data_IF_675278327293
#
_entry.id   IF_675278327293
#
_cell.length_a   1.000
_cell.length_b   1.000
_cell.length_c   1.000
_cell.angle_alpha   90.00
_cell.angle_beta   90.00
_cell.angle_gamma   90.00
#
_symmetry.space_group_name_H-M   'P 1'
#
loop_
_entity.id
_entity.type
_entity.pdbx_description
1 polymer ?
#
# COMPACT_ATOMS: atom_id res chain seq x y z
N UNK A 1 24.94 8.97 -13.05
CA UNK A 1 24.15 8.34 -12.04
C UNK A 1 22.93 7.72 -12.47
N UNK A 2 23.28 6.05 -12.42
CA UNK A 2 22.36 5.15 -12.70
C UNK A 2 21.62 5.67 -11.10
N UNK A 3 20.43 6.18 -11.01
CA UNK A 3 19.16 6.10 -9.70
C UNK A 3 18.95 4.64 -10.19
N UNK A 4 18.98 3.58 -8.90
CA UNK A 4 18.74 2.27 -8.95
C UNK A 4 17.17 3.14 -8.94
N UNK A 5 15.97 2.44 -9.78
CA UNK A 5 15.15 2.42 -9.99
C UNK A 5 14.55 1.18 -9.68
N UNK A 6 14.39 1.24 -8.57
CA UNK A 6 13.94 0.20 -7.54
C UNK A 6 12.40 -0.09 -8.61
N UNK A 7 12.28 -1.61 -8.90
CA UNK A 7 11.48 -1.81 -9.91
C UNK A 7 10.22 -1.48 -9.83
N UNK A 8 9.79 -1.75 -8.43
CA UNK A 8 8.23 -1.03 -7.41
C UNK A 8 8.60 0.42 -7.52
N UNK A 9 8.72 1.13 -8.51
CA UNK A 9 7.92 2.51 -8.02
C UNK A 9 6.62 2.61 -8.71
N UNK A 10 5.80 1.69 -8.08
CA UNK A 10 4.42 1.97 -8.12
C UNK A 10 3.72 2.34 -6.78
N UNK A 11 3.01 3.66 -6.65
CA UNK A 11 2.23 3.97 -5.41
C UNK A 11 1.60 3.28 -4.56
N UNK A 12 1.00 2.05 -5.61
CA UNK A 12 -0.06 1.19 -5.23
C UNK A 12 0.68 -0.11 -4.05
N UNK A 13 1.59 -0.47 -4.68
CA UNK A 13 2.44 -1.15 -3.99
C UNK A 13 2.76 -1.08 -2.44
N UNK A 14 2.69 0.78 -2.07
CA UNK A 14 2.70 1.07 -0.40
C UNK A 14 1.58 1.15 -0.19
N UNK A 15 0.05 0.48 -0.87
CA UNK A 15 -0.59 1.27 0.00
C UNK A 15 -1.58 0.17 1.10
N UNK A 16 -1.40 -0.94 1.45
CA UNK A 16 -1.76 -2.31 2.35
C UNK A 16 -2.11 -1.39 3.78
N UNK A 17 -2.60 -1.90 4.03
CA UNK A 17 -3.76 -0.93 5.37
C UNK A 17 -2.76 -1.41 6.32
N UNK A 18 -3.01 -0.81 7.01
CA UNK A 18 -2.09 -0.54 8.85
C UNK A 18 -1.87 -1.67 9.19
N UNK A 19 -3.30 -2.98 9.44
CA UNK A 19 -3.42 -4.02 10.42
C UNK A 19 -2.47 -5.29 9.17
N UNK A 20 -2.78 -5.31 7.97
CA UNK A 20 -1.79 -6.21 6.82
C UNK A 20 -0.35 -5.57 6.60
N UNK A 21 -0.29 -5.18 6.85
CA UNK A 21 1.55 -4.29 7.33
C UNK A 21 1.86 -4.69 8.20
N UNK A 22 1.19 -4.48 9.12
CA UNK A 22 1.67 -5.69 10.75
C UNK A 22 1.73 -7.14 10.46
N UNK A 23 0.71 -7.42 9.27
CA UNK A 23 0.90 -8.91 9.11
C UNK A 23 1.81 -9.84 7.63
N UNK A 24 3.29 -8.71 7.82
CA UNK A 24 4.02 -9.04 6.90
C UNK A 24 3.49 -8.60 5.17
N UNK A 25 2.75 -7.77 5.29
CA UNK A 25 2.15 -6.98 4.12
C UNK A 25 0.95 -7.58 3.36
N UNK A 26 0.48 -8.98 3.62
CA UNK A 26 0.04 -9.94 3.66
C UNK A 26 -1.54 -9.35 2.81
N UNK A 27 -1.83 -9.48 1.52
CA UNK A 27 -3.24 -9.16 1.32
C UNK A 27 -4.27 -9.76 1.80
N UNK A 28 -4.88 -10.03 3.08
CA UNK A 28 -5.94 -10.43 3.98
C UNK A 28 -6.89 -9.42 3.74
N UNK A 29 -8.20 -10.22 3.68
CA UNK A 29 -9.47 -9.25 3.84
C UNK A 29 -9.70 -8.94 5.49
N UNK A 30 -10.08 -7.06 5.21
CA UNK A 30 -11.10 -7.00 6.24
C UNK A 30 -12.07 -6.97 6.68
N UNK A 31 -13.90 -6.82 7.25
CA UNK A 31 -14.35 -6.60 7.46
C UNK A 31 -14.81 -5.11 7.35
N UNK A 32 -14.53 -4.38 6.67
CA UNK A 32 -14.62 -3.12 6.45
C UNK A 32 -13.93 -2.29 5.07
N UNK A 33 -13.26 -1.27 4.70
CA UNK A 33 -13.27 -0.44 3.91
C UNK A 33 -11.92 -0.59 3.69
N UNK A 34 -10.73 -0.86 4.67
CA UNK A 34 -9.38 -1.14 4.68
C UNK A 34 -8.89 -1.90 3.32
N UNK A 35 -9.80 -2.94 3.41
CA UNK A 35 -9.50 -3.85 2.58
C UNK A 35 -9.15 -3.02 1.14
N UNK A 36 -9.64 -1.91 0.46
CA UNK A 36 -9.95 -1.53 -0.87
C UNK A 36 -8.20 -1.79 -1.41
N UNK A 37 -7.44 -1.57 -0.62
CA UNK A 37 -6.35 -1.13 -0.70
C UNK A 37 -4.96 -3.06 -0.97
N UNK A 38 -5.99 -3.97 -0.56
CA UNK A 38 -5.54 -5.24 -0.22
C UNK A 38 -5.86 -6.19 -0.64
N UNK A 39 -7.35 -6.62 -0.48
CA UNK A 39 -8.64 -7.77 -1.01
C UNK A 39 -9.91 -7.39 -1.44
N UNK A 40 -10.44 -7.89 -1.80
CA UNK A 40 -11.69 -7.77 -2.20
C UNK A 40 -12.67 -7.01 -0.87
N UNK A 41 -13.27 -6.41 -1.10
CA UNK A 41 -14.14 -5.80 -0.13
C UNK A 41 -15.57 -6.72 0.17
N UNK A 42 -15.46 -7.26 1.51
CA UNK A 42 -16.32 -8.14 2.44
C UNK A 42 -17.71 -8.16 2.38
N UNK A 43 -17.44 -6.90 3.55
CA UNK A 43 -18.77 -6.04 3.82
C UNK A 43 -20.03 -5.52 3.21
N UNK A 44 -20.83 -6.38 3.53
CA UNK A 44 -22.40 -5.83 2.87
C UNK A 44 -23.38 -5.12 3.33
N UNK A 45 -22.65 -4.33 4.62
CA UNK A 45 -23.07 -3.62 5.78
C UNK A 45 -23.41 -2.03 4.57
N UNK A 46 -24.26 -1.01 5.01
CA UNK A 46 -25.13 0.10 4.10
C UNK A 46 -24.32 1.21 4.87
N UNK A 47 -23.93 0.88 6.32
CA UNK A 47 -23.20 1.84 7.43
C UNK A 47 -21.81 2.58 5.97
N UNK A 48 -21.50 3.89 6.33
CA UNK A 48 -20.88 4.08 5.30
C UNK A 48 -19.06 4.04 6.68
N UNK A 49 -18.10 3.36 6.29
CA UNK A 49 -17.02 3.59 6.90
C UNK A 49 -15.36 4.12 5.90
N UNK A 50 -15.06 5.13 6.84
CA UNK A 50 -14.10 6.03 6.09
C UNK A 50 -13.03 5.25 7.15
N UNK A 51 -11.66 5.55 6.46
CA UNK A 51 -9.96 4.56 6.68
C UNK A 51 -9.71 5.44 6.08
N UNK A 52 -8.45 5.67 7.18
CA UNK A 52 -7.79 6.81 6.51
C UNK A 52 -6.12 6.24 7.74
N UNK A 53 -4.98 6.21 6.55
CA UNK A 53 -3.67 6.00 7.42
C UNK A 53 -2.75 6.71 7.14
N UNK A 54 -1.47 7.15 7.97
CA UNK A 54 -0.07 7.52 7.77
C UNK A 54 0.84 6.44 7.84
N UNK A 55 2.22 6.37 7.12
CA UNK A 55 3.50 5.83 7.15
C UNK A 55 4.29 7.11 6.60
N UNK A 56 4.90 6.81 7.59
CA UNK A 56 6.52 7.37 7.32
C UNK A 56 7.28 6.44 7.44
N UNK A 57 8.13 6.81 6.59
CA UNK A 57 9.62 5.78 5.96
C UNK A 57 10.75 6.82 5.81
N UNK A 58 11.81 5.95 6.28
CA UNK A 58 13.11 6.50 6.06
C UNK A 58 13.37 7.85 6.79
N UNK A 59 12.47 7.56 8.01
CA UNK A 59 12.65 8.92 8.95
C UNK A 59 11.96 9.99 8.64
N UNK A 60 10.72 9.72 7.95
CA UNK A 60 10.03 11.08 7.48
C UNK A 60 10.61 11.72 6.10
N UNK A 61 11.56 10.90 5.12
CA UNK A 61 11.84 11.22 4.09
C UNK A 61 10.80 10.51 2.91
N UNK A 62 10.29 9.54 3.07
CA UNK A 62 9.06 9.08 2.44
C UNK A 62 7.90 9.33 3.22
N UNK A 63 6.77 10.06 2.63
CA UNK A 63 5.55 10.28 3.28
C UNK A 63 4.28 9.18 2.49
N UNK A 64 3.77 8.26 3.22
CA UNK A 64 2.57 7.87 2.69
C UNK A 64 1.23 7.62 3.29
N UNK A 65 0.09 8.08 2.32
CA UNK A 65 -1.43 9.03 3.30
C UNK A 65 -2.18 8.28 2.49
N UNK A 66 -3.30 7.46 3.15
CA UNK A 66 -4.44 6.45 2.77
C UNK A 66 -5.84 7.00 2.92
N UNK A 67 -6.42 7.25 2.22
CA UNK A 67 -8.24 7.31 2.59
C UNK A 67 -8.82 6.36 1.56
N UNK A 68 -9.82 5.97 2.50
CA UNK A 68 -10.42 5.06 1.74
C UNK A 68 -12.29 5.36 2.45
N UNK A 69 -13.16 5.28 1.38
CA UNK A 69 -14.60 5.36 1.33
C UNK A 69 -15.09 4.55 1.01
N UNK A 70 -16.34 3.71 1.54
CA UNK A 70 -17.44 2.92 0.95
C UNK A 70 -18.38 3.94 0.04
N UNK A 71 -18.79 3.71 -1.48
CA UNK A 71 -19.97 4.68 -1.53
C UNK A 71 -21.24 4.18 -1.41
N UNK A 72 -20.93 2.95 -1.78
CA UNK A 72 -22.36 1.90 -1.92
C UNK A 72 -21.70 0.68 -1.84
N UNK A 73 -22.86 -0.30 -1.20
CA UNK A 73 -23.04 -1.96 -0.25
C UNK A 73 -24.23 -1.93 -0.60
N UNK A 74 -24.09 -2.77 -1.11
CA UNK A 74 -25.78 -4.23 -1.18
C UNK A 74 -25.48 -6.02 -1.10
N UNK A 75 -26.62 -6.60 -1.02
CA UNK A 75 -26.34 -8.01 -1.34
C UNK A 75 -25.41 -8.86 -1.70
N UNK A 76 -25.47 -8.06 -3.13
CA UNK A 76 -24.70 -8.48 -4.39
C UNK A 76 -23.75 -7.70 -4.68
N UNK A 77 -23.23 -6.34 -4.40
CA UNK A 77 -22.07 -5.43 -4.75
C UNK A 77 -21.80 -5.19 -3.68
N UNK A 78 -20.49 -4.25 -3.80
CA UNK A 78 -20.34 -2.69 -3.19
C UNK A 78 -19.05 -2.14 -4.44
N UNK A 79 -19.16 -0.57 -3.77
CA UNK A 79 -18.40 0.29 -4.60
C UNK A 79 -17.57 0.99 -3.58
N UNK A 80 -16.09 1.04 -3.47
CA UNK A 80 -14.94 1.95 -2.54
C UNK A 80 -14.66 2.54 -3.60
N UNK A 81 -14.17 3.67 -2.74
CA UNK A 81 -13.28 4.64 -3.76
C UNK A 81 -11.67 4.66 -2.05
N UNK A 82 -10.17 4.62 -3.16
CA UNK A 82 -9.51 4.79 -2.18
C UNK A 82 -8.30 5.96 -2.81
N UNK A 83 -7.73 6.47 -2.01
CA UNK A 83 -6.55 7.36 -2.42
C UNK A 83 -5.36 7.29 -2.02
N UNK A 84 -4.62 7.05 -2.75
CA UNK A 84 -3.02 7.16 -1.70
C UNK A 84 -2.54 8.19 -2.22
N UNK A 85 -1.53 8.71 -1.81
CA UNK A 85 -0.30 10.04 -1.85
C UNK A 85 0.87 9.63 -1.69
N UNK A 86 2.08 9.54 -2.06
CA UNK A 86 3.38 9.77 -1.64
C UNK A 86 3.72 10.87 -1.95
N UNK A 87 4.74 10.95 -0.72
CA UNK A 87 5.60 12.40 -0.63
C UNK A 87 6.64 12.13 -0.47
N UNK A 88 7.73 13.14 -1.75
CA UNK A 88 9.35 12.70 -1.17
C UNK A 88 9.45 14.22 -1.23
N UNK A 89 10.12 14.99 0.12
CA UNK A 89 10.40 15.60 0.06
C UNK A 89 12.23 16.13 0.24
N UNK A 90 12.68 17.40 0.23
CA UNK A 90 14.01 17.48 0.21
C UNK A 90 14.83 16.70 -0.70
N UNK A 91 14.81 16.44 -1.51
CA UNK A 91 15.42 15.79 -2.89
C UNK A 91 16.48 17.26 -3.32
N UNK A 92 17.80 17.25 -3.64
CA UNK A 92 18.20 18.18 -4.14
C UNK A 92 18.77 17.41 -5.58
N UNK A 93 18.88 18.74 -6.90
CA UNK A 93 19.16 19.12 -7.87
C UNK A 93 21.18 19.53 -7.57
N UNK A 94 21.67 18.30 -8.14
CA UNK A 94 23.09 18.56 -7.81
C UNK A 94 24.12 19.03 -8.93
N UNK A 95 23.13 18.47 -10.20
CA UNK A 95 23.96 18.01 -11.76
C UNK A 95 24.57 19.55 -11.95
N UNK A 96 23.85 20.65 -11.57
CA UNK A 96 24.76 22.09 -12.11
C UNK A 96 25.71 22.96 -11.45
N UNK A 97 25.85 21.90 -9.50
CA UNK A 97 26.40 22.67 -8.53
C UNK A 97 28.03 21.47 -8.63
N UNK A 98 28.11 21.29 -9.83
CA UNK A 98 29.51 20.39 -9.80
C UNK A 98 30.16 21.55 -10.97
N UNK A 99 31.44 21.88 -11.02
CA UNK A 99 31.84 22.58 -12.03
C UNK A 99 33.34 22.23 -12.07
N UNK A 100 33.54 21.19 -13.03
CA UNK A 100 34.57 20.30 -13.09
C UNK A 100 35.64 21.11 -13.76
N UNK A 101 37.33 20.87 -13.14
CA UNK A 101 38.34 21.70 -13.43
C UNK A 101 38.85 20.77 -14.73
N UNK A 102 38.70 20.03 -15.41
CA UNK A 102 38.67 19.17 -16.10
C UNK A 102 39.55 18.00 -15.94
N UNK A 103 40.00 17.70 -14.30
CA UNK A 103 40.21 16.08 -14.46
C UNK A 103 39.11 14.90 -14.60
N UNK A 104 37.62 15.86 -14.19
CA UNK A 104 36.40 14.48 -14.06
C UNK A 104 36.85 13.64 -13.13
N UNK A 105 37.52 14.31 -11.68
CA UNK A 105 37.42 13.85 -10.79
C UNK A 105 37.12 14.85 -9.59
N UNK A 106 35.58 14.12 -8.82
CA UNK A 106 34.99 15.15 -8.08
C UNK A 106 35.54 15.34 -6.84
N UNK A 107 35.70 17.01 -6.81
CA UNK A 107 36.06 17.81 -5.49
C UNK A 107 35.17 18.74 -4.73
N UNK A 108 35.32 18.50 -3.91
CA UNK A 108 34.60 19.58 -2.57
C UNK A 108 34.93 20.96 -2.72
N UNK A 109 35.76 21.56 -3.56
CA UNK A 109 36.48 22.82 -3.89
C UNK A 109 35.60 23.10 -5.25
N UNK A 110 35.01 22.40 -5.44
CA UNK A 110 34.23 22.42 -7.22
C UNK A 110 32.78 22.54 -7.22
N UNK A 111 32.29 22.33 -5.86
CA UNK A 111 30.67 22.29 -5.45
C UNK A 111 30.66 23.80 -5.61
N UNK A 112 29.71 24.48 -6.36
CA UNK A 112 28.82 25.35 -5.34
C UNK A 112 27.81 25.29 -5.12
N UNK A 113 27.29 25.06 -3.79
CA UNK A 113 26.05 24.85 -3.22
C UNK A 113 24.89 26.09 -3.47
N UNK A 114 25.15 27.20 -4.60
CA UNK A 114 24.75 28.28 -4.56
C UNK A 114 23.94 27.41 -5.54
N UNK A 115 23.81 26.49 -6.53
CA UNK A 115 23.05 26.07 -7.76
C UNK A 115 22.41 24.87 -7.12
N UNK A 116 22.94 24.35 -5.79
CA UNK A 116 22.07 23.18 -5.37
C UNK A 116 20.20 23.61 -5.17
N UNK A 117 19.77 23.35 -5.93
CA UNK A 117 18.20 23.40 -5.80
C UNK A 117 17.61 22.44 -5.60
N UNK A 118 16.35 22.77 -4.64
CA UNK A 118 15.72 21.92 -4.27
C UNK A 118 14.37 21.37 -4.94
N UNK A 119 13.78 20.10 -4.85
CA UNK A 119 12.91 19.40 -5.40
C UNK A 119 11.48 18.56 -5.20
N UNK A 120 10.56 18.41 -5.44
CA UNK A 120 9.67 17.24 -4.77
C UNK A 120 9.35 16.18 -5.37
N UNK A 121 9.38 15.00 -4.95
CA UNK A 121 8.82 13.93 -5.76
C UNK A 121 7.48 13.75 -5.09
N UNK A 122 5.66 14.01 -6.14
CA UNK A 122 4.51 13.77 -5.69
C UNK A 122 3.63 12.66 -6.41
N UNK A 123 3.43 11.64 -5.90
CA UNK A 123 2.53 11.18 -6.67
C UNK A 123 1.17 11.25 -6.07
N UNK A 124 -0.22 10.83 -6.77
CA UNK A 124 -1.74 10.65 -6.03
C UNK A 124 -2.14 9.55 -7.10
N UNK A 125 -2.69 8.74 -6.20
CA UNK A 125 -3.39 7.39 -6.69
C UNK A 125 -4.98 7.52 -6.42
N UNK A 126 -5.85 7.39 -7.18
CA UNK A 126 -7.40 6.49 -6.92
C UNK A 126 -7.00 5.29 -6.92
N UNK A 127 -8.09 4.60 -5.85
CA UNK A 127 -8.45 3.16 -6.45
C UNK A 127 -10.21 3.41 -6.76
N UNK A 128 -10.46 3.00 -7.55
CA UNK A 128 -11.93 2.57 -7.86
C UNK A 128 -12.28 1.39 -8.30
N UNK A 129 -13.31 0.71 -6.60
CA UNK A 129 -12.89 -0.55 -6.84
C UNK A 129 -14.53 -0.88 -6.45
N UNK A 130 -14.77 -2.22 -7.73
CA UNK A 130 -16.15 -2.94 -7.68
C UNK A 130 -15.82 -4.07 -7.66
N UNK A 131 -17.05 -4.65 -6.29
CA UNK A 131 -17.20 -6.27 -5.72
C UNK A 131 -18.21 -6.67 -5.98
N UNK A 132 -18.25 -7.82 -6.50
CA UNK A 132 -19.36 -8.92 -7.12
C UNK A 132 -19.81 -10.09 -5.79
N UNK A 133 -20.59 -9.57 -5.28
CA UNK A 133 -20.55 -11.48 -4.33
C UNK A 133 -21.42 -12.60 -5.45
N UNK A 134 -20.45 -13.83 -5.83
CA UNK A 134 -21.02 -14.82 -7.01
C UNK A 134 -21.95 -14.97 -5.86
N UNK A 135 -21.46 -15.20 -4.97
CA UNK A 135 -22.29 -15.92 -3.67
C UNK A 135 -22.04 -15.50 -2.05
N UNK A 136 -22.06 -16.10 -0.79
CA UNK A 136 -22.26 -15.70 0.63
C UNK A 136 -20.23 -15.47 0.41
N UNK A 137 -19.77 -16.36 0.19
CA UNK A 137 -18.52 -16.97 0.78
C UNK A 137 -17.42 -16.78 -1.16
N UNK A 138 -18.18 -16.20 -2.08
CA UNK A 138 -16.96 -15.91 -3.17
C UNK A 138 -16.88 -14.47 -3.76
N UNK A 139 -16.17 -14.14 -4.44
CA UNK A 139 -16.07 -12.91 -4.40
C UNK A 139 -15.44 -11.94 -5.63
N UNK A 140 -15.88 -11.77 -6.90
CA UNK A 140 -14.66 -11.03 -8.09
C UNK A 140 -14.53 -9.48 -7.45
N UNK A 141 -13.24 -9.15 -6.88
CA UNK A 141 -12.92 -8.00 -6.91
C UNK A 141 -12.33 -7.43 -8.54
N UNK A 142 -12.74 -5.97 -8.68
CA UNK A 142 -11.70 -5.40 -10.11
C UNK A 142 -11.64 -3.74 -9.54
N UNK A 143 -10.16 -3.26 -9.52
CA UNK A 143 -9.79 -2.16 -9.74
C UNK A 143 -9.46 -1.10 -10.58
N UNK A 144 -10.23 0.08 -11.07
CA UNK A 144 -9.37 0.71 -11.96
C UNK A 144 -8.45 1.85 -10.71
N UNK A 145 -7.11 1.77 -11.44
CA UNK A 145 -6.15 2.80 -10.39
C UNK A 145 -5.33 3.72 -10.97
N UNK A 146 -6.15 5.23 -11.87
CA UNK A 146 -5.56 6.27 -12.46
C UNK A 146 -4.54 6.72 -11.40
N UNK A 147 -3.47 7.50 -11.72
CA UNK A 147 -2.60 8.08 -10.93
C UNK A 147 -2.21 9.16 -11.77
N UNK A 148 -1.26 10.28 -11.00
CA UNK A 148 -0.86 11.54 -11.00
C UNK A 148 0.71 11.86 -10.71
N UNK A 149 1.44 11.35 -11.28
CA UNK A 149 2.98 11.72 -10.49
C UNK A 149 3.34 12.97 -11.29
N UNK A 150 4.31 14.06 -10.15
CA UNK A 150 4.93 14.86 -10.55
C UNK A 150 6.74 14.72 -9.88
N UNK A 151 7.80 14.81 -10.67
CA UNK A 151 9.18 15.14 -10.36
C UNK A 151 9.72 16.15 -10.62
N UNK A 152 9.95 17.03 -9.96
CA UNK A 152 10.40 18.32 -10.16
C UNK A 152 9.46 19.27 -11.26
N UNK A 153 10.19 18.89 -12.51
CA UNK A 153 9.07 19.85 -13.73
C UNK A 153 8.43 18.98 -14.51
N UNK A 154 8.97 17.65 -14.42
CA UNK A 154 8.27 16.35 -15.19
C UNK A 154 6.83 16.02 -14.54
N UNK A 155 6.10 15.21 -15.22
CA UNK A 155 4.60 14.92 -14.57
C UNK A 155 4.32 13.71 -15.19
N UNK A 156 3.19 12.85 -15.08
CA UNK A 156 2.92 11.47 -15.73
C UNK A 156 1.37 11.46 -15.22
N UNK A 157 1.02 10.79 -16.06
CA UNK A 157 -0.75 10.57 -15.54
C UNK A 157 -0.34 9.03 -16.39
N UNK A 158 -0.99 8.02 -14.86
CA UNK A 158 -0.81 6.68 -15.04
C UNK A 158 -2.35 5.78 -15.11
N UNK A 159 -2.42 4.68 -15.34
CA UNK A 159 -3.47 4.00 -14.95
C UNK A 159 -3.41 2.17 -15.28
N UNK A 160 -4.08 1.84 -14.64
CA UNK A 160 -3.48 0.14 -14.15
C UNK A 160 -4.93 -0.67 -13.63
N UNK A 161 -5.11 -1.66 -13.31
CA UNK A 161 -5.69 -2.47 -13.45
C UNK A 161 -5.52 -3.60 -12.44
N UNK A 162 -6.57 -3.85 -11.44
CA UNK A 162 -6.77 -5.17 -10.23
C UNK A 162 -7.76 -6.12 -11.12
N UNK A 163 -7.34 -7.40 -10.89
CA UNK A 163 -8.42 -8.98 -10.82
C UNK A 163 -8.04 -9.41 -9.09
N UNK A 164 -9.10 -9.75 -8.72
CA UNK A 164 -8.77 -10.64 -7.17
C UNK A 164 -10.13 -11.42 -7.42
N UNK A 165 -9.56 -12.70 -6.79
CA UNK A 165 -10.79 -13.47 -6.15
C UNK A 165 -10.86 -14.03 -5.32
N UNK A 166 -12.04 -13.70 -4.43
CA UNK A 166 -11.69 -14.30 -2.70
C UNK A 166 -12.85 -15.34 -2.85
N UNK A 167 -12.19 -17.08 -2.04
CA UNK A 167 -13.17 -17.72 -1.69
C UNK A 167 -12.85 -18.01 0.06
N UNK A 168 -14.59 -17.85 0.78
CA UNK A 168 -13.94 -18.83 2.21
C UNK A 168 -14.70 -19.75 1.97
N UNK A 169 -14.34 -21.18 2.98
CA UNK A 169 -14.45 -22.18 3.24
C UNK A 169 -14.16 -22.32 4.80
N UNK A 170 -15.90 -22.28 5.65
CA UNK A 170 -15.59 -22.54 6.76
C UNK A 170 -14.53 -20.89 7.90
N UNK A 171 -13.53 -22.09 8.04
CA UNK A 171 -12.40 -20.65 9.01
C UNK A 171 -11.34 -20.73 7.62
N UNK A 172 -11.36 -20.69 6.82
CA UNK A 172 -10.17 -20.94 5.59
C UNK A 172 -10.92 -20.18 4.96
N UNK A 173 -9.87 -19.14 4.19
CA UNK A 173 -10.31 -17.58 3.33
C UNK A 173 -8.86 -17.67 2.40
N UNK A 174 -9.35 -17.90 1.19
CA UNK A 174 -8.27 -17.94 -0.16
C UNK A 174 -8.59 -16.64 -1.22
N UNK A 175 -7.21 -16.22 -1.39
CA UNK A 175 -7.68 -15.08 -2.12
C UNK A 175 -6.12 -15.34 -3.53
N UNK A 176 -6.67 -15.28 -4.24
CA UNK A 176 -6.04 -15.28 -6.22
C UNK A 176 -5.79 -13.71 -6.77
N UNK A 177 -4.55 -12.82 -7.14
CA UNK A 177 -5.14 -11.66 -7.55
C UNK A 177 -3.72 -11.57 -8.53
N UNK A 178 -4.13 -10.57 -9.46
CA UNK A 178 -3.55 -9.71 -10.64
C UNK A 178 -3.11 -8.80 -10.39
N UNK A 179 -2.52 -8.07 -9.55
CA UNK A 179 -2.21 -6.73 -9.49
C UNK A 179 -1.65 -6.13 -10.78
N UNK A 180 -1.96 -5.16 -11.17
CA UNK A 180 -1.41 -3.80 -12.42
C UNK A 180 -1.29 -5.29 -13.81
N UNK A 181 -2.08 -5.81 -13.82
CA UNK A 181 -1.79 -6.29 -14.65
C UNK A 181 -2.30 -6.13 -16.55
N UNK A 182 -2.79 -4.99 -16.33
CA UNK A 182 -2.86 -3.74 -17.51
C UNK A 182 -2.15 -2.62 -17.05
N UNK A 183 -1.62 -1.68 -17.70
CA UNK A 183 -0.78 -1.03 -17.10
C UNK A 183 -0.26 0.10 -17.76
N UNK A 184 -0.08 1.15 -18.10
CA UNK A 184 0.56 2.21 -18.91
C UNK A 184 0.69 3.64 -17.85
N UNK A 185 2.05 4.20 -18.17
CA UNK A 185 2.16 5.47 -17.22
C UNK A 185 2.98 6.20 -18.56
N UNK A 186 2.67 7.82 -18.65
CA UNK A 186 3.05 8.76 -19.81
C UNK A 186 3.82 9.78 -19.36
N UNK A 187 4.76 9.51 -19.06
CA UNK A 187 5.65 11.37 -19.00
C UNK A 187 5.45 12.56 -19.93
N UNK A 188 4.94 13.58 -19.56
CA UNK A 188 5.35 14.58 -20.49
C UNK A 188 6.27 15.05 -21.71
N UNK A 189 7.22 14.16 -21.25
CA UNK A 189 8.52 14.18 -21.89
C UNK A 189 8.39 12.60 -22.93
N UNK A 190 7.01 12.13 -23.32
CA UNK A 190 7.14 11.57 -24.34
C UNK A 190 7.15 9.94 -23.63
N UNK A 191 7.70 9.09 -22.64
CA UNK A 191 8.46 8.59 -22.15
C UNK A 191 7.52 8.07 -21.69
N UNK A 192 7.03 6.03 -22.15
CA UNK A 192 6.19 5.36 -20.83
C UNK A 192 6.55 4.38 -20.73
N UNK A 193 5.89 4.28 -19.54
CA UNK A 193 6.31 2.98 -18.93
C UNK A 193 5.15 2.19 -18.26
N UNK A 194 5.28 0.92 -17.85
CA UNK A 194 4.58 -0.14 -17.37
C UNK A 194 4.88 -0.33 -15.95
N UNK A 195 3.99 -0.65 -15.09
CA UNK A 195 4.16 -1.49 -13.88
C UNK A 195 4.44 -2.60 -13.92
N UNK A 196 4.90 -3.48 -13.38
CA UNK A 196 5.25 -4.83 -13.14
C UNK A 196 3.85 -5.51 -12.86
N UNK A 197 3.59 -6.37 -13.59
CA UNK A 197 1.86 -7.20 -12.97
C UNK A 197 2.82 -7.80 -11.69
N UNK A 198 2.07 -7.57 -10.76
CA UNK A 198 2.27 -9.05 -9.89
C UNK A 198 0.87 -10.24 -9.31
N UNK A 199 1.53 -11.25 -9.51
CA UNK A 199 0.22 -12.40 -9.12
C UNK A 199 0.78 -12.91 -7.50
N UNK A 200 -0.29 -13.62 -7.21
CA UNK A 200 -0.31 -13.26 -5.48
C UNK A 200 -1.38 -14.31 -5.55
N UNK A 201 -1.32 -15.27 -4.48
CA UNK A 201 -2.00 -15.98 -3.93
C UNK A 201 -1.75 -16.16 -2.59
N UNK A 202 -2.88 -15.54 -1.51
CA UNK A 202 -2.76 -15.98 -0.51
C UNK A 202 -3.73 -17.12 0.13
N UNK A 203 -3.18 -17.65 1.90
CA UNK A 203 -3.80 -18.64 2.09
C UNK A 203 -4.66 -17.63 4.00
N UNK A 204 -5.52 -17.81 4.44
CA UNK A 204 -5.60 -17.41 5.99
C UNK A 204 -6.61 -18.49 6.66
N UNK A 205 -6.08 -18.90 7.95
CA UNK A 205 -7.11 -19.67 8.86
C UNK A 205 -7.39 -18.65 9.99
N UNK A 206 -8.41 -18.95 10.27
CA UNK A 206 -9.06 -18.59 11.47
C UNK A 206 -9.63 -19.06 12.65
N UNK A 207 -8.93 -19.45 13.28
CA UNK A 207 -9.48 -20.37 14.64
C UNK A 207 -9.57 -19.49 16.07
N UNK A 208 -10.57 -19.53 16.46
CA UNK A 208 -10.98 -19.02 18.02
C UNK A 208 -10.22 -17.20 17.74
N UNK A 209 -9.34 -16.83 18.68
CA UNK A 209 -8.61 -15.83 18.48
C UNK A 209 -7.57 -15.88 17.70
N UNK A 210 -7.36 -16.80 17.18
CA UNK A 210 -5.84 -16.58 15.96
C UNK A 210 -6.41 -16.11 14.67
N UNK A 211 -5.47 -16.27 14.14
CA UNK A 211 -5.44 -16.09 12.82
C UNK A 211 -3.84 -16.31 12.27
N UNK A 212 -3.62 -16.93 11.04
CA UNK A 212 -2.61 -17.16 10.68
C UNK A 212 -2.90 -16.95 9.25
N UNK A 213 -1.53 -16.69 8.73
CA UNK A 213 -1.98 -16.49 6.90
C UNK A 213 -0.21 -16.40 6.63
N UNK A 214 -0.51 -16.61 4.86
CA UNK A 214 0.59 -17.13 4.51
C UNK A 214 0.61 -16.01 2.49
N UNK A 215 0.91 -15.74 2.66
CA UNK A 215 1.00 -14.94 0.88
C UNK A 215 2.27 -15.51 0.38
N UNK A 216 2.36 -15.92 -0.85
CA UNK A 216 3.12 -15.74 -2.20
C UNK A 216 2.97 -15.33 -3.28
N UNK A 217 3.93 -14.13 -3.63
CA UNK A 217 4.03 -13.47 -4.78
C UNK A 217 5.02 -13.57 -5.84
N UNK A 218 4.85 -13.25 -6.93
CA UNK A 218 5.98 -13.05 -7.99
C UNK A 218 7.10 -11.99 -7.59
N UNK A 219 7.21 -11.71 -6.56
CA UNK A 219 7.95 -10.57 -6.04
C UNK A 219 9.12 -10.85 -4.88
N UNK A 220 8.50 -10.90 -3.88
CA UNK A 220 8.61 -11.47 -2.57
C UNK A 220 8.09 -12.52 -2.56
N UNK A 221 8.79 -13.75 -2.64
CA UNK A 221 9.19 -14.84 -2.75
C UNK A 221 7.90 -15.49 -1.66
N UNK A 222 8.03 -15.52 -0.27
CA UNK A 222 6.92 -15.50 0.84
C UNK A 222 6.79 -14.79 1.37
N UNK A 223 5.20 -15.19 2.41
CA UNK A 223 5.26 -13.76 3.38
C UNK A 223 4.63 -14.15 4.36
N UNK A 224 4.61 -14.50 6.15
CA UNK A 224 3.43 -15.32 6.72
C UNK A 224 3.27 -14.06 7.63
N UNK A 225 2.20 -14.27 8.54
CA UNK A 225 1.52 -13.13 9.27
C UNK A 225 0.42 -14.11 10.23
N UNK A 226 0.63 -13.61 11.80
CA UNK A 226 0.10 -14.31 12.77
C UNK A 226 -0.76 -13.06 13.62
N UNK A 227 -1.53 -13.49 13.85
CA UNK A 227 -2.42 -12.62 14.63
C UNK A 227 -3.38 -13.20 15.92
N UNK A 228 -3.21 -12.61 17.17
CA UNK A 228 -3.79 -12.79 18.50
C UNK A 228 -4.73 -11.63 18.90
N UNK A 229 -5.73 -12.11 19.09
CA UNK A 229 -6.58 -11.86 19.95
C UNK A 229 -7.10 -11.59 21.30
N UNK A 230 -6.06 -10.67 21.69
CA UNK A 230 -6.18 -10.80 23.32
C UNK A 230 -7.50 -10.78 24.01
N UNK A 231 -8.58 -9.82 23.36
CA UNK A 231 -9.79 -9.81 23.87
C UNK A 231 -10.55 -8.91 23.07
N UNK A 232 -11.91 -8.80 22.95
CA UNK A 232 -12.58 -8.40 21.88
C UNK A 232 -12.05 -6.75 21.33
N UNK A 233 -11.37 -6.04 22.23
CA UNK A 233 -10.69 -4.75 21.91
C UNK A 233 -9.37 -5.10 21.61
N UNK A 234 -8.54 -5.57 21.46
CA UNK A 234 -7.33 -5.65 21.10
C UNK A 234 -6.64 -6.95 20.86
N UNK A 235 -5.36 -7.19 19.88
CA UNK A 235 -4.82 -7.73 19.31
C UNK A 235 -3.59 -7.42 18.71
N UNK A 236 -2.81 -8.63 18.61
CA UNK A 236 -1.15 -7.99 18.27
C UNK A 236 -1.03 -9.03 17.30
N UNK A 237 -0.07 -8.33 16.22
CA UNK A 237 0.02 -8.79 14.87
C UNK A 237 1.83 -9.04 15.21
N UNK A 238 2.04 -10.28 14.43
CA UNK A 238 3.58 -10.09 14.10
C UNK A 238 3.63 -10.68 12.28
N UNK A 239 4.51 -10.45 11.41
CA UNK A 239 4.42 -10.50 10.50
C UNK A 239 5.76 -10.85 9.99
N UNK A 240 6.19 -11.22 8.62
CA UNK A 240 7.32 -11.07 7.98
C UNK A 240 6.99 -11.09 6.43
N UNK A 241 7.74 -10.36 5.69
CA UNK A 241 7.85 -10.48 4.09
C UNK A 241 9.21 -10.43 3.50
N UNK A 242 9.60 -11.85 3.13
CA UNK A 242 11.21 -12.10 2.80
C UNK A 242 11.90 -11.81 4.12
N UNK A 243 12.66 -11.22 4.12
CA UNK A 243 13.50 -11.22 5.06
C UNK A 243 13.20 -9.99 6.16
N UNK A 244 12.00 -9.40 5.97
CA UNK A 244 11.95 -7.96 6.68
C UNK A 244 10.81 -8.53 8.07
N UNK A 245 10.42 -7.97 8.72
CA UNK A 245 9.67 -8.25 10.45
C UNK A 245 9.34 -6.90 9.99
N UNK A 246 7.78 -7.28 10.79
CA UNK A 246 6.87 -6.72 11.23
C UNK A 246 5.82 -7.07 12.73
N UNK A 247 5.63 -5.92 13.37
CA UNK A 247 4.76 -5.95 14.49
C UNK A 247 3.79 -5.22 14.46
N UNK A 248 2.86 -5.75 15.01
CA UNK A 248 1.60 -4.37 15.25
C UNK A 248 1.07 -4.73 16.36
N UNK A 249 -0.32 -3.71 16.79
CA UNK A 249 -1.22 -3.64 17.98
C UNK A 249 -2.36 -3.11 17.29
N UNK A 250 -3.43 -3.98 17.15
CA UNK A 250 -4.63 -3.51 17.11
C UNK A 250 -5.44 -2.61 17.95
N UNK A 251 -6.20 -1.78 18.07
CA UNK A 251 -7.61 -1.47 19.16
C UNK A 251 -8.67 -1.78 18.26
N UNK A 252 -10.04 -1.97 18.65
CA UNK A 252 -11.51 -2.06 17.76
C UNK A 252 -12.34 -1.91 18.93
N UNK A 253 -13.13 -0.88 18.84
CA UNK A 253 -14.09 -0.40 19.50
C UNK A 253 -15.49 -0.45 18.63
N UNK A 254 -16.36 0.07 19.19
CA UNK A 254 -17.97 -0.13 18.45
C UNK A 254 -17.65 0.80 17.22
N UNK A 255 -17.45 2.31 17.17
CA UNK A 255 -16.93 3.54 16.42
C UNK A 255 -15.22 3.51 15.82
N UNK A 256 -14.61 3.21 16.27
CA UNK A 256 -12.94 3.35 16.09
C UNK A 256 -12.71 2.64 15.65
N UNK A 257 -11.78 1.47 15.08
CA UNK A 257 -10.75 0.64 14.86
C UNK A 257 -9.46 1.31 14.65
N UNK A 258 -8.40 1.23 15.63
CA UNK A 258 -6.62 1.69 15.82
C UNK A 258 -6.10 0.69 15.38
N UNK A 259 -5.28 0.85 14.01
CA UNK A 259 -3.79 -0.20 14.04
C UNK A 259 -2.68 0.74 13.85
N UNK A 260 -1.44 0.08 14.50
CA UNK A 260 -0.73 0.64 14.56
C UNK A 260 0.56 -0.56 14.36
N UNK A 261 1.58 -0.67 13.01
CA UNK A 261 2.24 -0.93 12.91
C UNK A 261 3.76 -0.84 12.37
N UNK A 262 4.06 -1.55 12.82
CA UNK A 262 6.10 -1.00 12.79
C UNK A 262 6.77 -2.18 11.88
N UNK A 263 7.82 -1.61 11.22
CA UNK A 263 7.95 -2.33 10.08
C UNK A 263 9.72 -2.26 9.89
N UNK A 264 10.42 -3.61 10.14
CA UNK A 264 11.85 -3.36 10.34
C UNK A 264 12.73 -4.14 8.91
N UNK A 265 13.20 -2.98 8.34
CA UNK A 265 14.05 -4.06 6.88
C UNK A 265 15.19 -3.98 7.51
N UNK A 266 15.95 -5.64 7.20
CA UNK A 266 16.84 -6.14 7.45
C UNK A 266 18.17 -5.32 6.78
N UNK A 267 18.18 -5.27 5.84
CA UNK A 267 18.42 -5.04 4.34
C UNK A 267 19.07 -3.68 4.11
N UNK A 268 18.55 -2.56 5.21
CA UNK A 268 18.65 -0.94 5.14
C UNK A 268 19.20 -0.90 6.55
N UNK A 269 20.25 -0.28 6.99
CA UNK A 269 19.94 0.34 8.41
C UNK A 269 18.87 1.56 8.62
N UNK A 270 18.62 2.14 7.42
CA UNK A 270 17.53 3.33 7.82
C UNK A 270 16.04 3.03 7.65
N UNK A 271 15.88 1.75 7.31
CA UNK A 271 14.18 1.40 6.78
C UNK A 271 13.44 0.99 7.61
N UNK A 272 13.54 1.53 9.05
CA UNK A 272 12.20 1.97 9.99
C UNK A 272 11.23 2.38 9.04
N UNK A 273 9.80 1.71 9.47
CA UNK A 273 8.25 2.20 8.81
C UNK A 273 7.63 2.03 9.79
N UNK A 274 7.10 3.48 10.53
CA UNK A 274 5.76 3.53 11.08
C UNK A 274 4.71 3.73 10.48
N UNK A 275 3.71 3.10 10.40
CA UNK A 275 2.46 2.71 10.14
C UNK A 275 1.20 3.52 10.73
N UNK A 276 0.19 4.25 10.91
CA UNK A 276 -0.94 4.44 11.77
C UNK A 276 -1.75 4.20 11.02
N UNK A 277 -3.35 3.59 11.28
CA UNK A 277 -4.58 3.50 10.71
C UNK A 277 -5.80 3.75 11.77
N UNK A 278 -6.46 4.15 11.19
CA UNK A 278 -7.96 4.55 11.48
C UNK A 278 -9.07 4.31 10.74
N UNK A 279 -10.19 3.72 11.26
CA UNK A 279 -11.40 3.09 10.83
C UNK A 279 -12.48 3.76 11.73
N UNK A 280 -12.81 4.69 10.93
CA UNK A 280 -14.62 5.55 11.67
C UNK A 280 -15.60 4.77 10.88
N UNK A 281 -16.62 4.06 11.84
CA UNK A 281 -17.66 3.58 11.28
C UNK A 281 -18.82 4.82 11.39
N UNK A 282 -19.59 5.00 10.64
CA UNK A 282 -20.65 5.94 10.76
C UNK A 282 -21.82 5.44 10.45
N UNK A 283 -22.41 5.49 11.97
CA UNK A 283 -24.02 4.97 12.41
C UNK A 283 -24.78 5.45 11.68
N UNK A 284 -25.40 5.43 10.88
CA UNK A 284 -26.62 5.99 10.07
C UNK A 284 -27.49 6.48 11.14
N UNK A 285 -28.43 7.62 12.01
CA UNK A 285 -29.07 7.19 12.94
C UNK A 285 -30.42 7.05 12.32
#
# INVERSE_FOLDING_TARGET
>A
HVFAIDKNNNIYMLSSSSRNSALGNIKINSDNISSIFDAPITFKDNNPNIYFSYNNKFEGLIEVFHLGYNIYSSVNSNIGLGLVQRSISDNFYTNDAWNDNGDNIPNIEELNYSQITKFSDQEIGLLISYNNFINDNSIIGFNIKPNYHTIGLSNAIGLSFDLKFLKSINSNTFIIGANDFLSIKKWNSGLKEKYDYRFFFNYSYKFKKILVCIEYDNYSAFKAGFEYKVNKQFAIQLGSDDSNLSLGIGFKSDALNINYAYLHNNSIDFDQSHKLGFLFKINKN
#
